data_IF_500048752418
#
_entry.id   IF_500048752418
#
_cell.length_a   1.000
_cell.length_b   1.000
_cell.length_c   1.000
_cell.angle_alpha   90.00
_cell.angle_beta   90.00
_cell.angle_gamma   90.00
#
_symmetry.space_group_name_H-M   'P 1'
#
loop_
_entity.id
_entity.type
_entity.pdbx_description
1 polymer ?
#
# COMPACT_ATOMS: atom_id res chain seq x y z
N UNK A 1 -4.74 14.76 -58.26
CA UNK A 1 -4.74 13.05 -58.06
C UNK A 1 -3.89 13.30 -56.89
N UNK A 2 -4.65 13.13 -55.82
CA UNK A 2 -3.89 13.40 -54.45
C UNK A 2 -3.11 12.40 -53.72
N UNK A 3 -2.03 12.69 -53.04
CA UNK A 3 -0.91 11.75 -52.39
C UNK A 3 -1.83 11.38 -51.30
N UNK A 4 -2.62 10.39 -50.37
CA UNK A 4 -2.96 9.91 -49.36
C UNK A 4 -2.12 9.20 -48.45
N UNK A 5 -1.45 10.32 -47.42
CA UNK A 5 -0.71 9.49 -46.74
C UNK A 5 -0.90 8.97 -45.53
N UNK A 6 -0.95 7.68 -46.26
CA UNK A 6 -1.35 6.51 -44.93
C UNK A 6 -0.57 6.48 -43.84
N UNK A 7 -1.14 7.19 -42.50
CA UNK A 7 -0.35 6.99 -41.13
C UNK A 7 -0.38 5.46 -41.09
N UNK A 8 0.50 4.87 -41.39
CA UNK A 8 1.06 3.49 -40.55
C UNK A 8 0.97 3.30 -39.21
N UNK A 9 -0.27 3.23 -38.74
CA UNK A 9 -0.45 2.99 -37.35
C UNK A 9 0.69 1.93 -36.46
N UNK A 10 1.45 2.74 -35.65
CA UNK A 10 2.70 2.14 -35.36
C UNK A 10 2.48 1.22 -34.20
N UNK A 11 2.37 0.04 -34.48
CA UNK A 11 2.17 -1.01 -33.22
C UNK A 11 3.03 -1.03 -32.34
N UNK A 12 2.98 -0.72 -31.25
CA UNK A 12 4.24 -0.36 -29.96
C UNK A 12 4.31 -1.83 -29.68
N UNK A 13 5.86 -2.28 -28.81
CA UNK A 13 5.90 -3.76 -28.50
C UNK A 13 5.12 -3.79 -27.51
N UNK A 14 5.01 -5.00 -27.37
CA UNK A 14 3.96 -5.52 -25.86
C UNK A 14 5.03 -5.35 -24.53
N UNK A 15 4.14 -5.13 -23.52
CA UNK A 15 4.41 -4.71 -22.68
C UNK A 15 4.94 -6.44 -21.47
N UNK A 16 6.22 -6.17 -22.03
CA UNK A 16 6.73 -7.11 -21.64
C UNK A 16 7.80 -7.28 -19.99
N UNK A 17 7.07 -7.63 -19.04
CA UNK A 17 7.68 -7.22 -17.38
C UNK A 17 7.76 -8.51 -17.01
N UNK A 18 9.56 -8.70 -16.76
CA UNK A 18 9.96 -9.74 -16.28
C UNK A 18 9.11 -10.00 -14.73
N UNK A 19 9.26 -11.60 -14.73
CA UNK A 19 8.68 -12.02 -13.37
C UNK A 19 10.02 -11.23 -11.98
N UNK A 20 9.63 -10.27 -11.08
CA UNK A 20 10.11 -10.00 -10.29
C UNK A 20 10.33 -10.78 -9.35
N UNK A 21 11.42 -11.81 -8.37
CA UNK A 21 11.14 -11.85 -7.50
C UNK A 21 11.03 -11.41 -6.14
N UNK A 22 9.72 -12.07 -4.78
CA UNK A 22 9.85 -11.36 -3.66
C UNK A 22 10.91 -10.97 -3.13
N UNK A 23 11.43 -9.51 -2.50
CA UNK A 23 12.38 -8.94 -1.76
C UNK A 23 11.74 -8.84 -0.59
N UNK A 24 12.39 -9.88 0.82
CA UNK A 24 11.46 -9.16 2.18
C UNK A 24 10.30 -9.34 2.12
N UNK A 25 9.50 -10.61 1.40
CA UNK A 25 8.07 -10.60 1.57
C UNK A 25 7.26 -9.75 0.28
N UNK A 26 7.98 -8.43 0.08
CA UNK A 26 7.37 -7.72 -1.32
C UNK A 26 7.81 -7.67 -2.59
N UNK A 27 6.93 -7.73 -3.39
CA UNK A 27 6.68 -7.62 -4.94
C UNK A 27 6.67 -6.44 -5.42
N UNK A 28 7.75 -5.34 -6.08
CA UNK A 28 7.20 -3.95 -6.60
C UNK A 28 7.65 -4.58 -8.10
N UNK A 29 6.78 -4.20 -8.94
CA UNK A 29 6.53 -3.91 -10.34
C UNK A 29 7.04 -2.85 -10.77
N UNK A 30 7.68 -2.71 -11.88
CA UNK A 30 8.58 -2.07 -12.26
C UNK A 30 7.61 -0.35 -12.66
N UNK A 31 7.94 0.49 -12.48
CA UNK A 31 7.53 1.80 -12.32
C UNK A 31 8.25 2.96 -13.18
N UNK A 32 9.47 2.69 -14.23
CA UNK A 32 9.77 3.28 -15.53
C UNK A 32 9.48 2.59 -16.27
N UNK A 33 9.25 3.33 -17.77
CA UNK A 33 8.63 2.57 -19.33
C UNK A 33 10.08 2.05 -19.40
N UNK A 34 10.02 0.14 -19.64
CA UNK A 34 10.93 -0.30 -20.59
C UNK A 34 11.92 0.21 -21.44
N UNK A 35 13.44 -0.10 -21.20
CA UNK A 35 14.31 0.43 -22.39
C UNK A 35 13.54 0.06 -23.54
N UNK A 36 13.28 0.79 -24.73
CA UNK A 36 12.73 0.56 -26.14
C UNK A 36 11.29 1.02 -26.45
N UNK A 37 10.79 1.05 -25.01
CA UNK A 37 9.32 1.15 -25.41
C UNK A 37 9.03 2.38 -24.02
N UNK A 38 8.81 3.52 -25.35
CA UNK A 38 8.63 4.91 -24.63
C UNK A 38 6.75 4.65 -24.33
N UNK A 39 6.67 5.45 -23.35
CA UNK A 39 5.02 5.28 -22.35
C UNK A 39 4.75 7.00 -22.99
N UNK A 40 3.93 7.11 -22.94
CA UNK A 40 2.74 8.16 -23.56
C UNK A 40 1.92 8.98 -21.90
N UNK A 41 1.85 10.54 -22.97
CA UNK A 41 0.97 11.37 -21.89
C UNK A 41 -0.40 11.81 -22.54
N UNK A 42 -1.49 11.01 -22.54
CA UNK A 42 -2.57 11.28 -22.87
C UNK A 42 -3.58 11.77 -22.22
N UNK A 43 -4.76 12.39 -22.64
CA UNK A 43 -6.31 12.98 -22.06
C UNK A 43 -6.60 11.94 -21.39
N UNK A 44 -6.70 10.94 -21.67
CA UNK A 44 -7.41 9.76 -20.83
C UNK A 44 -6.71 9.39 -19.42
N UNK A 45 -4.96 9.06 -20.23
CA UNK A 45 -3.56 8.55 -18.53
C UNK A 45 -4.44 10.01 -17.78
N UNK A 46 -4.20 10.90 -17.99
CA UNK A 46 -3.91 12.02 -17.02
C UNK A 46 -5.72 12.12 -16.48
N UNK A 47 -6.86 12.05 -16.51
CA UNK A 47 -8.00 11.61 -16.54
C UNK A 47 -8.00 10.57 -15.47
N UNK A 48 -7.02 9.58 -15.98
CA UNK A 48 -7.39 8.34 -15.12
C UNK A 48 -6.70 8.57 -13.78
N UNK A 49 -5.53 9.24 -13.51
CA UNK A 49 -4.70 10.18 -12.06
C UNK A 49 -5.90 11.03 -11.48
N UNK A 50 -6.92 11.31 -11.65
CA UNK A 50 -8.06 11.78 -11.07
C UNK A 50 -9.12 10.46 -10.24
N UNK A 51 -9.35 9.43 -11.14
CA UNK A 51 -10.13 8.04 -10.98
C UNK A 51 -8.84 7.67 -9.50
N UNK A 52 -7.97 7.72 -9.99
CA UNK A 52 -6.70 6.68 -8.84
C UNK A 52 -6.73 7.80 -7.82
N UNK A 53 -7.12 8.98 -7.83
CA UNK A 53 -7.35 10.06 -6.67
C UNK A 53 -8.55 9.91 -5.87
N UNK A 54 -9.75 9.42 -6.48
CA UNK A 54 -11.08 9.07 -6.14
C UNK A 54 -11.09 7.70 -5.43
N UNK A 55 -10.30 6.57 -5.83
CA UNK A 55 -10.46 5.12 -5.43
C UNK A 55 -9.65 5.30 -3.98
N UNK A 56 -8.72 6.11 -4.07
CA UNK A 56 -7.16 6.33 -2.82
C UNK A 56 -7.96 6.13 -1.46
N UNK A 57 -9.22 7.45 -2.20
CA UNK A 57 -10.08 8.17 -0.50
C UNK A 57 -10.92 7.49 -0.02
N UNK A 58 -11.45 6.14 -1.35
CA UNK A 58 -12.17 5.37 -0.19
C UNK A 58 -11.27 4.75 0.92
N UNK A 59 -12.34 4.33 2.03
CA UNK A 59 -11.90 3.67 3.38
C UNK A 59 -11.68 2.49 3.20
N UNK A 60 -12.24 1.73 1.93
CA UNK A 60 -11.32 0.07 1.28
C UNK A 60 -10.00 0.60 0.44
N UNK A 61 -9.74 1.55 0.25
CA UNK A 61 -8.28 1.56 -0.66
C UNK A 61 -7.10 0.93 0.41
N UNK A 62 -7.34 1.43 1.98
CA UNK A 62 -6.24 0.63 2.91
C UNK A 62 -5.48 -0.88 2.25
N UNK A 63 -6.44 -1.46 2.16
CA UNK A 63 -5.66 -2.74 1.45
C UNK A 63 -4.83 -2.89 0.57
N UNK A 64 -5.15 -1.91 -0.35
CA UNK A 64 -4.80 -1.88 -1.90
C UNK A 64 -3.97 -0.57 -2.20
N UNK A 65 -3.14 0.07 -1.10
CA UNK A 65 -2.14 1.47 -1.19
C UNK A 65 -1.03 0.98 -1.74
N UNK A 66 -0.51 -0.09 -1.18
CA UNK A 66 0.89 -0.75 -1.42
C UNK A 66 1.25 -1.98 -1.48
N UNK A 67 2.03 -2.40 -2.12
CA UNK A 67 2.36 -3.64 -2.54
C UNK A 67 2.20 -4.58 -1.29
N UNK A 68 1.44 -5.83 -1.56
CA UNK A 68 1.31 -6.67 -0.71
C UNK A 68 2.69 -7.45 0.43
N UNK A 69 3.21 -7.12 1.15
CA UNK A 69 4.16 -7.51 2.27
C UNK A 69 3.54 -8.98 2.82
N UNK A 70 3.98 -10.14 2.04
CA UNK A 70 3.84 -11.87 2.21
C UNK A 70 4.35 -11.73 3.42
N UNK A 71 5.54 -11.36 3.90
CA UNK A 71 6.01 -11.65 5.57
C UNK A 71 5.14 -10.70 6.54
N UNK A 72 4.89 -9.30 6.28
CA UNK A 72 4.53 -8.89 7.44
C UNK A 72 3.11 -9.38 7.57
N UNK A 73 2.46 -9.65 6.40
CA UNK A 73 0.51 -10.42 6.71
C UNK A 73 1.04 -11.65 7.22
N UNK A 74 1.82 -12.76 7.35
CA UNK A 74 1.91 -14.05 7.51
C UNK A 74 1.54 -14.98 6.22
N UNK A 75 2.12 -14.28 5.13
CA UNK A 75 0.88 -15.39 3.29
C UNK A 75 2.01 -15.62 3.11
N UNK A 76 3.11 -16.49 3.42
CA UNK A 76 4.02 -17.01 2.97
C UNK A 76 3.40 -17.33 0.80
N UNK A 77 2.73 -17.83 1.08
CA UNK A 77 2.06 -18.64 -0.57
C UNK A 77 0.97 -17.73 -1.49
N UNK A 78 1.89 -16.29 -0.89
CA UNK A 78 1.11 -15.18 -1.43
C UNK A 78 1.53 -15.02 -2.96
N UNK A 79 2.62 -14.62 -3.14
CA UNK A 79 3.17 -14.53 -4.65
C UNK A 79 3.80 -16.04 -5.18
N UNK A 80 3.51 -17.11 -4.75
CA UNK A 80 3.33 -18.41 -5.35
C UNK A 80 1.69 -18.26 -6.04
N UNK A 81 0.93 -17.92 -5.77
CA UNK A 81 -0.16 -18.07 -5.91
C UNK A 81 -0.68 -16.72 -7.32
N UNK A 82 0.16 -15.34 -6.61
CA UNK A 82 0.00 -14.05 -7.05
C UNK A 82 0.87 -13.86 -8.51
N UNK A 83 0.61 -14.29 -9.71
CA UNK A 83 1.93 -13.93 -10.66
C UNK A 83 2.32 -12.47 -11.01
N UNK A 84 1.56 -11.73 -10.56
CA UNK A 84 1.69 -10.04 -11.11
C UNK A 84 0.67 -9.48 -10.35
N UNK A 85 1.42 -9.16 -8.78
CA UNK A 85 1.19 -8.08 -8.26
C UNK A 85 0.79 -6.68 -8.33
N UNK A 86 -0.39 -6.03 -7.75
CA UNK A 86 -0.09 -4.62 -8.10
C UNK A 86 -1.15 -4.16 -6.65
N UNK A 87 -0.66 -2.67 -6.73
CA UNK A 87 -1.40 -1.90 -6.19
C UNK A 87 -1.53 -0.86 -6.47
N UNK A 88 -2.29 0.47 -5.87
CA UNK A 88 -2.54 1.92 -6.28
C UNK A 88 -1.09 2.89 -6.32
N UNK A 89 -0.51 2.58 -5.29
CA UNK A 89 0.89 3.35 -5.18
C UNK A 89 1.74 2.83 -6.84
N UNK A 90 1.84 1.82 -7.10
CA UNK A 90 2.36 1.11 -8.49
C UNK A 90 1.46 1.87 -9.44
N UNK A 91 0.51 1.95 -9.38
CA UNK A 91 -0.45 2.77 -10.71
C UNK A 91 0.18 4.01 -10.57
N UNK A 92 0.05 4.66 -9.88
CA UNK A 92 0.28 5.84 -9.18
C UNK A 92 1.38 6.61 -9.70
N UNK A 93 2.40 5.86 -9.77
CA UNK A 93 4.34 6.06 -9.97
C UNK A 93 3.68 6.10 -11.63
N UNK A 94 3.45 4.67 -12.34
CA UNK A 94 3.53 4.75 -13.46
C UNK A 94 2.52 5.54 -14.45
N UNK A 95 1.51 6.23 -13.63
CA UNK A 95 0.87 7.41 -14.55
C UNK A 95 1.67 8.17 -14.20
N UNK A 96 2.46 8.43 -13.14
CA UNK A 96 3.08 10.21 -13.51
C UNK A 96 4.54 9.73 -13.90
N UNK A 97 5.18 8.94 -14.31
CA UNK A 97 6.45 8.49 -15.31
C UNK A 97 5.98 8.32 -16.41
N UNK A 98 4.62 8.58 -16.70
CA UNK A 98 4.33 8.37 -18.36
C UNK A 98 4.67 6.82 -18.60
N UNK A 99 4.53 5.99 -17.79
CA UNK A 99 4.60 4.28 -18.19
C UNK A 99 3.88 3.94 -19.45
N UNK A 100 2.54 4.45 -18.98
CA UNK A 100 1.50 3.45 -19.89
C UNK A 100 1.52 4.04 -21.32
N UNK A 101 1.35 3.13 -22.65
CA UNK A 101 1.08 3.87 -23.82
C UNK A 101 0.10 4.05 -23.99
N UNK A 102 -1.31 3.06 -23.76
CA UNK A 102 -2.26 3.93 -23.57
C UNK A 102 -3.13 3.32 -22.47
N UNK A 103 -4.40 4.00 -22.38
CA UNK A 103 -5.29 3.68 -21.17
C UNK A 103 -5.73 2.28 -20.78
N UNK A 104 -5.64 2.02 -21.73
CA UNK A 104 -6.20 0.03 -21.39
C UNK A 104 -4.88 -0.61 -20.69
N UNK A 105 -3.79 -0.14 -20.56
CA UNK A 105 -2.86 -0.81 -19.92
C UNK A 105 -2.78 -0.48 -18.38
N UNK A 106 -3.60 0.84 -18.30
CA UNK A 106 -3.18 1.10 -16.64
C UNK A 106 -4.48 0.34 -16.27
N UNK A 107 -5.97 0.14 -17.20
CA UNK A 107 -7.19 -0.01 -16.69
C UNK A 107 -7.05 -1.34 -16.67
N UNK A 108 -6.23 -2.20 -16.81
CA UNK A 108 -5.52 -3.84 -16.74
C UNK A 108 -4.77 -3.58 -15.79
N UNK A 109 -4.16 -2.64 -14.99
CA UNK A 109 -3.39 -2.66 -14.00
C UNK A 109 -4.14 -3.03 -12.71
N UNK A 110 -5.35 -1.43 -12.75
CA UNK A 110 -6.72 -1.50 -11.92
C UNK A 110 -6.96 -2.56 -11.06
N UNK A 111 -7.64 -3.29 -13.17
CA UNK A 111 -8.29 -4.60 -12.81
C UNK A 111 -7.93 -5.75 -12.10
N UNK A 112 -6.27 -5.54 -12.26
CA UNK A 112 -5.33 -6.77 -11.37
C UNK A 112 -5.55 -7.03 -10.21
N UNK A 113 -5.86 -5.56 -9.75
CA UNK A 113 -5.60 -5.57 -8.24
C UNK A 113 -7.04 -5.67 -7.84
N UNK A 114 -8.24 -5.76 -8.34
CA UNK A 114 -9.31 -6.14 -8.25
C UNK A 114 -9.40 -7.92 -8.30
N UNK A 115 -8.65 -8.39 -9.50
CA UNK A 115 -8.90 -9.98 -9.79
C UNK A 115 -7.59 -10.79 -8.93
N UNK A 116 -7.06 -10.06 -8.16
CA UNK A 116 -5.74 -10.73 -7.56
C UNK A 116 -6.32 -10.85 -6.01
N UNK A 117 -6.92 -9.81 -5.23
CA UNK A 117 -7.95 -9.45 -4.76
C UNK A 117 -9.16 -11.15 -4.17
N UNK A 118 -9.55 -11.12 -5.83
CA UNK A 118 -10.80 -12.19 -5.50
C UNK A 118 -10.37 -13.57 -5.51
N UNK A 119 -9.07 -13.51 -5.96
CA UNK A 119 -8.20 -14.96 -6.14
C UNK A 119 -7.44 -15.63 -5.17
N UNK A 120 -6.74 -14.57 -4.42
CA UNK A 120 -6.18 -14.50 -2.85
C UNK A 120 -7.35 -14.38 -1.73
N UNK A 121 -8.08 -13.87 -1.96
CA UNK A 121 -9.11 -13.75 -0.81
C UNK A 121 -10.45 -14.74 -0.63
N UNK A 122 -10.85 -15.29 0.19
CA UNK A 122 -11.77 -15.83 0.67
C UNK A 122 -12.99 -15.34 0.08
N UNK A 123 -13.85 -15.03 -0.39
CA UNK A 123 -15.61 -14.86 -0.59
C UNK A 123 -15.74 -14.67 1.05
N UNK A 124 -16.52 -12.76 0.92
CA UNK A 124 -17.10 -12.64 2.54
C UNK A 124 -16.54 -12.28 3.27
N UNK A 125 -14.87 -12.65 3.40
CA UNK A 125 -13.73 -11.67 3.73
C UNK A 125 -13.50 -10.56 4.11
N UNK A 126 -13.33 -9.47 5.10
CA UNK A 126 -13.38 -8.40 4.76
C UNK A 126 -12.58 -7.72 3.22
N UNK A 127 -11.48 -8.20 3.24
CA UNK A 127 -10.64 -7.94 2.31
C UNK A 127 -11.20 -7.98 0.67
N UNK A 128 -11.96 -8.63 0.66
CA UNK A 128 -12.60 -9.30 -0.37
C UNK A 128 -13.62 -8.56 -0.53
N UNK A 129 -14.19 -8.33 0.37
CA UNK A 129 -15.85 -7.23 0.19
C UNK A 129 -15.35 -5.88 -0.19
N UNK A 130 -14.25 -5.34 0.67
CA UNK A 130 -13.48 -4.14 0.40
C UNK A 130 -12.60 -4.42 -1.27
N UNK A 131 -12.42 -5.18 -1.57
CA UNK A 131 -11.81 -5.60 -3.09
C UNK A 131 -13.43 -5.16 -3.78
N UNK A 132 -14.69 -6.07 -3.53
CA UNK A 132 -15.85 -5.30 -4.24
C UNK A 132 -16.31 -3.91 -4.19
N UNK A 133 -15.98 -3.48 -3.20
CA UNK A 133 -16.60 -2.29 -3.10
C UNK A 133 -15.49 -1.58 -3.55
N UNK A 134 -14.49 -1.57 -3.55
CA UNK A 134 -13.53 -0.51 -3.75
C UNK A 134 -13.51 -0.27 -5.76
N UNK A 135 -14.07 -2.00 -6.62
CA UNK A 135 -13.90 -1.84 -8.03
C UNK A 135 -15.03 -1.48 -8.19
N UNK A 136 -15.83 -0.98 -7.75
CA UNK A 136 -17.52 -0.40 -7.59
C UNK A 136 -17.30 1.02 -7.50
N UNK A 137 -16.33 1.30 -6.98
CA UNK A 137 -15.83 2.68 -6.86
C UNK A 137 -15.03 3.01 -7.73
N UNK A 138 -14.45 2.38 -8.39
CA UNK A 138 -13.82 2.59 -9.59
C UNK A 138 -14.50 2.72 -10.83
N UNK A 139 -14.99 1.81 -11.25
CA UNK A 139 -16.06 1.97 -11.99
C UNK A 139 -17.35 2.53 -12.33
N UNK A 140 -17.05 3.14 -11.21
CA UNK A 140 -18.14 4.39 -10.54
C UNK A 140 -17.69 5.74 -11.29
N UNK A 141 -16.63 5.78 -10.56
CA UNK A 141 -16.09 7.08 -11.23
C UNK A 141 -15.16 7.30 -12.41
N UNK A 142 -14.76 5.94 -13.12
CA UNK A 142 -14.46 5.37 -14.72
C UNK A 142 -15.63 6.12 -15.84
N UNK A 143 -17.27 5.68 -15.41
CA UNK A 143 -17.92 6.32 -16.12
C UNK A 143 -18.44 7.53 -16.28
N UNK A 144 -17.68 8.89 -15.98
CA UNK A 144 -17.43 9.89 -15.52
C UNK A 144 -16.01 10.44 -16.73
N UNK A 145 -15.23 9.28 -17.66
CA UNK A 145 -14.31 9.88 -18.12
C UNK A 145 -14.63 9.19 -19.50
N UNK A 146 -14.36 10.13 -20.12
CA UNK A 146 -14.67 9.72 -21.98
C UNK A 146 -13.66 9.10 -22.15
N UNK A 147 -13.40 7.59 -22.76
CA UNK A 147 -12.77 6.69 -23.08
C UNK A 147 -12.47 6.30 -24.46
N UNK A 148 -13.43 7.48 -25.32
CA UNK A 148 -13.51 6.94 -26.88
C UNK A 148 -12.71 7.47 -27.61
N UNK A 149 -12.05 8.69 -27.22
CA UNK A 149 -11.01 9.77 -27.71
C UNK A 149 -9.72 9.85 -26.80
N UNK A 150 -9.15 9.04 -26.95
CA UNK A 150 -7.47 8.93 -26.49
C UNK A 150 -6.54 9.44 -27.26
N UNK A 151 -5.75 11.07 -27.09
CA UNK A 151 -5.12 11.50 -27.84
C UNK A 151 -3.97 11.74 -27.01
N UNK A 152 -2.76 12.17 -27.65
CA UNK A 152 -1.60 12.65 -26.95
C UNK A 152 -1.43 14.08 -26.73
N UNK A 153 -1.14 14.26 -25.04
CA UNK A 153 -0.92 15.95 -24.93
C UNK A 153 0.10 16.08 -25.40
N UNK A 154 0.16 17.74 -25.54
CA UNK A 154 1.54 18.27 -26.33
C UNK A 154 2.27 18.54 -25.04
N UNK A 155 3.52 18.48 -24.58
CA UNK A 155 4.20 18.53 -23.40
C UNK A 155 4.01 20.11 -22.96
N UNK A 156 4.13 20.39 -21.57
CA UNK A 156 4.14 22.38 -21.34
C UNK A 156 4.87 23.02 -21.93
N UNK A 157 5.95 22.33 -21.96
CA UNK A 157 7.30 23.07 -22.11
C UNK A 157 7.32 22.97 -24.01
N UNK A 158 6.94 22.85 -24.71
CA UNK A 158 6.34 23.12 -25.85
C UNK A 158 5.28 24.14 -25.93
N UNK A 159 4.04 23.85 -24.75
CA UNK A 159 2.98 25.13 -24.81
C UNK A 159 3.33 26.29 -24.33
N UNK A 160 3.86 26.50 -23.31
CA UNK A 160 5.34 27.65 -22.71
C UNK A 160 5.96 28.39 -23.87
N UNK A 161 6.69 27.54 -24.67
CA UNK A 161 7.58 28.23 -25.52
C UNK A 161 6.73 28.89 -26.65
N UNK A 162 5.82 28.18 -27.28
CA UNK A 162 4.83 28.73 -28.03
C UNK A 162 3.99 30.08 -27.54
N UNK A 163 3.66 30.01 -26.27
CA UNK A 163 3.13 31.25 -25.33
C UNK A 163 3.75 32.16 -25.31
N UNK A 164 5.51 32.30 -25.17
CA UNK A 164 6.17 32.67 -24.94
C UNK A 164 6.59 33.37 -26.43
N UNK A 165 6.90 32.97 -27.20
CA UNK A 165 7.02 33.40 -28.64
C UNK A 165 5.58 34.30 -29.10
N UNK A 166 4.80 33.84 -28.65
CA UNK A 166 3.38 34.42 -29.29
C UNK A 166 3.03 35.83 -28.64
N UNK A 167 3.42 36.03 -27.04
CA UNK A 167 3.26 36.96 -26.60
C UNK A 167 4.94 38.14 -26.64
N UNK A 168 5.57 37.47 -27.58
CA UNK A 168 6.85 38.36 -27.79
C UNK A 168 6.54 39.30 -29.33
N UNK A 169 5.60 38.68 -29.88
CA UNK A 169 5.16 39.25 -31.66
C UNK A 169 3.75 39.83 -31.41
N UNK A 170 3.49 40.13 -30.13
CA UNK A 170 2.50 41.19 -29.94
C UNK A 170 2.86 42.61 -29.11
N UNK A 171 3.37 43.41 -30.13
CA UNK A 171 3.84 44.53 -29.64
C UNK A 171 4.00 45.80 -31.05
N UNK A 172 2.85 46.48 -31.23
CA UNK A 172 3.43 48.17 -31.32
C UNK A 172 2.15 48.87 -30.66
N UNK A 173 3.09 49.78 -29.02
CA UNK A 173 3.20 51.33 -29.66
C UNK A 173 1.01 52.01 -29.74
N UNK A 174 0.90 52.44 -28.20
CA UNK A 174 0.31 53.56 -27.94
C UNK A 174 -1.14 53.19 -28.14
N UNK A 175 -2.50 53.51 -27.83
CA UNK A 175 -2.87 54.06 -26.42
C UNK A 175 -3.41 54.20 -25.33
N UNK A 176 -4.00 55.06 -24.88
CA UNK A 176 -4.71 54.99 -23.36
C UNK A 176 -6.79 55.09 -23.52
N UNK A 177 -7.20 54.56 -23.48
CA UNK A 177 -8.82 54.81 -22.58
C UNK A 177 -9.51 53.95 -22.50
N UNK A 178 -9.99 53.99 -20.96
CA UNK A 178 -10.91 53.49 -20.09
C UNK A 178 -12.42 53.86 -20.28
N UNK A 179 -13.12 53.20 -19.54
CA UNK A 179 -14.21 51.90 -19.67
C UNK A 179 -15.32 51.30 -19.74
N UNK A 180 -15.48 50.17 -19.97
CA UNK A 180 -16.78 49.49 -19.28
C UNK A 180 -16.90 47.77 -19.30
N UNK A 181 -17.94 47.82 -18.13
CA UNK A 181 -18.25 46.28 -17.93
C UNK A 181 -19.13 46.45 -19.20
N UNK A 182 -19.92 44.64 -18.67
CA UNK A 182 -20.83 44.12 -18.92
C UNK A 182 -20.97 42.59 -18.76
N UNK A 183 -21.09 42.08 -17.41
CA UNK A 183 -22.31 40.49 -17.56
C UNK A 183 -21.57 39.13 -17.57
N UNK A 184 -21.90 38.37 -16.92
CA UNK A 184 -22.30 37.12 -17.01
C UNK A 184 -23.36 36.46 -18.17
N UNK A 185 -23.13 35.81 -18.28
CA UNK A 185 -24.28 34.26 -19.03
C UNK A 185 -23.82 33.04 -18.73
N UNK A 186 -24.76 32.27 -17.82
CA UNK A 186 -24.76 31.24 -17.79
C UNK A 186 -26.07 30.86 -18.70
N UNK A 187 -26.23 29.44 -18.82
CA UNK A 187 -26.10 28.32 -19.61
C UNK A 187 -27.29 27.61 -20.23
N UNK A 188 -27.05 26.66 -21.51
CA UNK A 188 -27.97 25.82 -21.84
C UNK A 188 -27.36 24.70 -23.00
N UNK A 189 -27.61 23.62 -22.77
CA UNK A 189 -29.05 22.89 -22.69
C UNK A 189 -28.56 21.31 -22.95
N UNK A 190 -29.35 20.02 -22.28
CA UNK A 190 -29.43 19.20 -22.12
C UNK A 190 -29.64 18.41 -23.25
N UNK A 191 -29.28 17.64 -23.60
CA UNK A 191 -29.47 16.51 -24.78
C UNK A 191 -29.34 14.62 -24.47
N UNK A 192 -30.76 14.01 -24.25
CA UNK A 192 -30.57 12.72 -23.74
C UNK A 192 -30.49 11.98 -24.62
N UNK A 193 -29.93 10.75 -25.03
CA UNK A 193 -29.62 9.69 -26.09
C UNK A 193 -29.70 8.54 -24.91
N UNK A 194 -30.47 7.64 -25.90
CA UNK A 194 -31.13 6.13 -25.54
C UNK A 194 -29.82 5.23 -25.69
N UNK A 195 -29.87 3.83 -25.14
CA UNK A 195 -28.75 3.27 -25.04
C UNK A 195 -28.70 1.98 -26.12
N UNK A 196 -27.58 2.05 -26.34
CA UNK A 196 -27.03 0.86 -27.69
C UNK A 196 -26.43 -0.02 -26.69
N UNK A 197 -27.49 -1.49 -27.58
CA UNK A 197 -26.92 -2.99 -26.79
C UNK A 197 -25.57 -3.26 -26.41
N UNK A 198 -25.48 -4.05 -25.62
CA UNK A 198 -24.42 -4.76 -24.93
C UNK A 198 -23.85 -6.34 -25.70
N UNK A 199 -23.12 -6.57 -26.61
CA UNK A 199 -22.72 -7.67 -26.43
C UNK A 199 -22.01 -8.24 -25.68
N UNK A 200 -22.26 -9.70 -25.05
CA UNK A 200 -22.21 -10.44 -24.34
C UNK A 200 -20.70 -11.59 -24.80
N UNK A 201 -19.70 -11.05 -24.34
CA UNK A 201 -18.65 -11.47 -23.90
C UNK A 201 -18.48 -12.83 -23.42
N UNK A 202 -18.62 -14.11 -24.00
CA UNK A 202 -18.68 -15.30 -23.30
C UNK A 202 -16.90 -15.54 -22.37
N UNK A 203 -16.80 -16.11 -20.99
CA UNK A 203 -15.24 -16.22 -20.48
C UNK A 203 -14.63 -17.85 -20.98
N UNK A 204 -13.59 -17.83 -21.58
CA UNK A 204 -13.29 -19.23 -21.24
C UNK A 204 -12.66 -19.77 -20.08
N UNK A 205 -13.48 -21.23 -20.43
CA UNK A 205 -13.27 -21.63 -18.86
C UNK A 205 -11.56 -22.07 -18.72
N UNK A 206 -11.09 -21.51 -17.67
CA UNK A 206 -10.25 -21.95 -17.40
C UNK A 206 -9.73 -22.98 -15.70
N UNK A 207 -10.66 -23.67 -15.63
CA UNK A 207 -10.60 -24.66 -14.16
C UNK A 207 -10.70 -25.72 -14.34
N UNK A 208 -10.35 -26.81 -14.62
CA UNK A 208 -10.60 -28.47 -14.47
C UNK A 208 -9.64 -29.39 -13.97
N UNK A 209 -8.93 -28.71 -13.14
CA UNK A 209 -8.53 -29.65 -12.08
C UNK A 209 -8.56 -29.56 -10.27
N UNK A 210 -8.86 -30.86 -9.47
CA UNK A 210 -9.12 -30.20 -8.17
C UNK A 210 -7.81 -30.07 -7.84
N UNK A 211 -7.85 -28.62 -6.81
CA UNK A 211 -6.75 -28.27 -6.55
C UNK A 211 -6.70 -29.24 -4.93
N UNK A 212 -5.30 -29.86 -5.20
CA UNK A 212 -4.52 -30.44 -3.87
C UNK A 212 -4.36 -29.69 -2.97
N UNK A 213 -5.44 -29.55 -1.45
CA UNK A 213 -5.21 -28.76 -0.41
C UNK A 213 -4.08 -29.32 0.90
N UNK A 214 -2.74 -28.69 1.10
CA UNK A 214 -2.40 -29.40 2.07
C UNK A 214 -3.00 -29.49 3.94
N UNK A 215 -3.74 -30.72 4.15
CA UNK A 215 -4.42 -30.95 4.91
C UNK A 215 -4.09 -30.12 6.62
N UNK A 216 -3.33 -29.73 6.56
CA UNK A 216 -2.54 -29.00 7.73
C UNK A 216 -1.59 -28.26 7.50
N UNK A 217 -2.11 -26.72 7.24
CA UNK A 217 -1.23 -25.14 7.40
C UNK A 217 -0.73 -25.02 8.51
N UNK A 218 0.59 -24.78 8.38
CA UNK A 218 1.42 -24.95 9.92
C UNK A 218 1.56 -23.13 10.25
N UNK A 219 -0.02 -23.19 11.50
CA UNK A 219 0.03 -22.05 11.93
C UNK A 219 1.11 -21.28 12.67
N UNK A 220 2.06 -20.19 12.57
CA UNK A 220 3.26 -19.82 13.12
C UNK A 220 2.72 -18.73 14.26
N UNK A 221 1.89 -18.87 15.01
CA UNK A 221 1.60 -18.09 16.59
C UNK A 221 2.19 -17.39 17.21
N UNK A 222 3.57 -17.71 17.22
CA UNK A 222 4.82 -16.94 17.75
C UNK A 222 5.30 -15.50 17.26
N UNK A 223 4.35 -15.69 15.54
CA UNK A 223 5.07 -14.33 14.75
C UNK A 223 4.38 -13.25 14.51
N UNK A 224 2.67 -13.86 14.84
CA UNK A 224 1.69 -13.31 15.08
C UNK A 224 1.29 -12.39 16.39
N UNK A 225 1.91 -13.05 17.33
CA UNK A 225 2.41 -12.79 18.89
C UNK A 225 3.14 -11.36 18.68
N UNK A 226 4.39 -11.89 17.98
CA UNK A 226 5.41 -11.01 17.65
C UNK A 226 4.65 -9.19 17.17
N UNK A 227 4.07 -9.80 16.10
CA UNK A 227 3.57 -8.58 15.23
C UNK A 227 3.18 -7.68 16.36
N UNK A 228 2.09 -8.07 17.34
CA UNK A 228 1.05 -7.37 17.53
C UNK A 228 1.76 -6.89 18.82
N UNK A 229 2.97 -7.45 19.37
CA UNK A 229 3.58 -6.75 20.40
C UNK A 229 4.73 -5.41 20.03
N UNK A 230 5.48 -5.97 18.85
CA UNK A 230 6.04 -4.72 17.69
C UNK A 230 5.27 -3.56 17.40
N UNK A 231 3.91 -3.98 17.72
CA UNK A 231 3.03 -2.50 16.58
C UNK A 231 2.54 -2.11 17.89
N UNK A 232 2.24 -2.27 19.62
CA UNK A 232 3.04 -1.96 20.23
C UNK A 232 3.59 -1.18 20.96
N UNK A 233 5.08 -1.49 20.60
CA UNK A 233 6.38 -1.39 20.95
C UNK A 233 6.23 0.59 19.91
N UNK A 234 5.62 0.51 18.52
CA UNK A 234 5.86 1.56 18.06
C UNK A 234 5.11 2.63 18.31
N UNK A 235 3.68 2.47 18.91
CA UNK A 235 2.69 3.17 19.67
C UNK A 235 3.21 3.57 20.69
N UNK A 236 3.86 3.06 21.73
CA UNK A 236 4.45 3.47 23.19
C UNK A 236 5.03 4.26 22.65
N UNK A 237 6.54 4.06 21.84
CA UNK A 237 7.54 4.78 21.05
C UNK A 237 6.78 6.30 20.37
N UNK A 238 5.69 6.34 19.79
CA UNK A 238 5.28 7.16 19.18
C UNK A 238 4.62 8.19 20.18
N UNK A 239 3.86 7.76 21.13
CA UNK A 239 3.76 8.11 22.39
C UNK A 239 4.78 9.11 23.14
N UNK A 240 5.79 8.10 23.58
CA UNK A 240 7.05 8.60 24.35
C UNK A 240 7.72 10.02 23.59
N UNK A 241 7.70 10.08 22.30
CA UNK A 241 8.54 11.34 21.29
C UNK A 241 7.52 12.43 20.89
N UNK A 242 6.35 12.46 21.33
CA UNK A 242 5.28 13.19 20.95
C UNK A 242 6.05 14.97 21.19
N UNK A 243 5.87 15.55 20.38
CA UNK A 243 6.25 17.52 20.58
C UNK A 243 6.03 17.85 21.72
N UNK A 244 5.07 17.95 22.46
CA UNK A 244 4.36 18.13 24.00
C UNK A 244 5.55 17.37 24.62
N UNK A 245 6.15 16.74 24.73
CA UNK A 245 7.19 16.36 25.48
C UNK A 245 8.90 16.38 25.36
N UNK A 246 9.05 17.33 24.44
CA UNK A 246 9.94 17.93 24.01
C UNK A 246 11.00 18.55 25.32
N UNK A 247 10.25 18.54 25.94
CA UNK A 247 10.97 19.38 27.80
C UNK A 247 11.80 18.43 28.36
N UNK A 248 11.23 17.45 28.36
CA UNK A 248 11.55 15.97 28.95
C UNK A 248 12.53 15.37 27.75
N UNK A 249 12.49 15.10 26.77
CA UNK A 249 12.82 13.98 25.27
C UNK A 249 14.11 14.85 25.50
N UNK A 250 14.49 15.80 25.91
CA UNK A 250 15.76 16.47 25.18
C UNK A 250 17.04 15.75 25.56
N UNK A 251 17.20 15.11 26.40
CA UNK A 251 18.64 14.02 26.94
C UNK A 251 18.49 13.20 26.07
N UNK A 252 17.68 12.19 25.59
CA UNK A 252 17.82 11.06 24.58
C UNK A 252 17.56 11.52 23.40
N UNK A 253 17.71 12.70 22.82
CA UNK A 253 17.96 12.97 20.98
C UNK A 253 19.12 12.84 20.60
N UNK A 254 20.43 12.74 21.34
CA UNK A 254 21.45 12.45 20.61
C UNK A 254 22.11 11.77 21.76
N UNK A 255 22.76 10.48 21.89
CA UNK A 255 23.64 9.80 22.91
C UNK A 255 24.73 9.86 23.20
N UNK A 256 25.37 10.56 21.78
CA UNK A 256 26.80 11.31 21.60
C UNK A 256 27.29 12.30 22.45
N UNK A 257 26.04 12.98 23.00
CA UNK A 257 26.43 14.76 23.43
C UNK A 257 26.18 13.83 25.49
N UNK A 258 26.23 12.40 25.90
CA UNK A 258 26.39 11.97 27.02
C UNK A 258 27.82 11.73 26.62
N UNK A 259 28.48 11.58 25.73
CA UNK A 259 30.06 10.78 25.78
C UNK A 259 30.85 12.06 25.63
N UNK A 260 30.46 13.22 25.75
CA UNK A 260 30.78 14.49 25.33
C UNK A 260 31.07 15.20 26.92
N UNK A 261 29.89 14.92 27.53
CA UNK A 261 29.24 16.04 28.35
C UNK A 261 29.22 15.29 29.88
N UNK A 262 29.62 13.91 30.20
CA UNK A 262 28.93 13.22 31.12
C UNK A 262 30.21 13.89 32.18
N UNK A 263 29.05 13.67 33.34
CA UNK A 263 30.14 14.10 34.73
C UNK A 263 30.29 12.87 35.19
N UNK A 264 29.95 11.31 35.02
CA UNK A 264 30.67 9.96 35.75
C UNK A 264 31.78 9.83 34.33
N UNK A 265 32.92 10.35 34.19
CA UNK A 265 34.18 9.66 33.66
C UNK A 265 34.43 8.18 33.60
N UNK A 266 33.98 7.91 34.71
CA UNK A 266 34.23 6.25 34.90
C UNK A 266 33.29 5.09 34.08
N UNK A 267 32.28 5.87 33.43
CA UNK A 267 31.26 4.75 33.15
C UNK A 267 30.97 5.32 31.47
N UNK A 268 30.75 4.56 30.72
CA UNK A 268 30.81 4.44 29.44
C UNK A 268 29.55 3.59 28.86
N UNK A 269 28.63 4.21 28.73
CA UNK A 269 27.42 4.08 27.97
C UNK A 269 27.41 3.55 26.63
N UNK A 270 28.50 3.62 26.03
CA UNK A 270 28.21 2.79 24.76
C UNK A 270 28.95 1.59 24.83
N UNK A 271 29.71 1.06 25.52
CA UNK A 271 30.49 -0.11 26.16
C UNK A 271 29.26 -0.98 26.66
N UNK A 272 28.14 -0.65 27.77
CA UNK A 272 27.05 -0.86 27.85
C UNK A 272 26.03 -1.21 27.23
N UNK A 273 25.76 -0.05 26.92
CA UNK A 273 24.46 -0.36 25.55
C UNK A 273 24.66 1.50 25.12
N UNK A 274 24.63 1.45 23.53
CA UNK A 274 24.54 2.50 23.28
C UNK A 274 23.10 2.57 22.84
N UNK A 275 22.36 3.34 23.31
CA UNK A 275 21.00 3.52 23.23
C UNK A 275 20.36 5.24 23.00
N UNK A 276 19.36 5.85 22.17
CA UNK A 276 18.69 6.55 22.07
C UNK A 276 17.57 6.67 21.51
N UNK A 277 16.24 7.85 21.33
CA UNK A 277 15.34 7.45 21.07
C UNK A 277 15.32 6.61 19.19
N UNK A 278 16.71 7.30 18.26
CA UNK A 278 16.55 6.87 17.16
C UNK A 278 17.30 5.82 17.26
N UNK A 279 18.26 5.37 17.82
CA UNK A 279 18.30 4.04 17.74
C UNK A 279 17.38 2.99 17.95
N UNK A 280 16.66 3.05 19.14
CA UNK A 280 15.65 2.57 19.58
C UNK A 280 14.64 2.33 18.54
N UNK A 281 14.46 3.55 17.92
CA UNK A 281 13.00 3.72 16.83
C UNK A 281 14.05 2.39 15.18
N UNK A 282 15.41 2.78 14.73
CA UNK A 282 16.10 1.94 14.07
C UNK A 282 15.96 0.51 13.90
N UNK A 283 16.31 0.14 15.57
CA UNK A 283 16.46 -1.85 16.34
C UNK A 283 14.58 -1.47 15.72
N UNK A 284 13.86 -0.91 16.30
CA UNK A 284 12.64 -1.20 16.15
C UNK A 284 12.20 -2.04 14.85
N UNK A 285 12.00 -0.85 14.38
CA UNK A 285 11.79 -0.87 12.31
C UNK A 285 12.54 -2.17 12.22
N UNK A 286 13.59 -2.66 12.02
CA UNK A 286 14.58 -3.69 12.04
C UNK A 286 14.37 -4.73 12.25
N UNK A 287 13.39 -4.88 13.55
CA UNK A 287 12.81 -6.57 14.29
C UNK A 287 14.27 -6.57 15.18
N UNK A 288 14.52 -5.84 15.73
CA UNK A 288 15.75 -6.45 16.35
C UNK A 288 15.71 -5.98 17.99
N UNK A 289 13.87 -6.65 18.19
CA UNK A 289 13.44 -7.12 19.36
C UNK A 289 13.08 -7.88 19.55
N UNK A 290 12.95 -9.07 20.84
CA UNK A 290 12.08 -10.11 20.53
C UNK A 290 10.55 -10.27 21.16
N UNK A 291 10.45 -9.03 21.89
CA UNK A 291 9.08 -8.93 22.80
C UNK A 291 8.97 -7.29 22.64
N UNK A 292 8.17 -7.37 23.08
CA UNK A 292 7.39 -5.79 24.00
C UNK A 292 7.84 -5.37 25.64
N UNK A 293 8.56 -6.79 25.98
CA UNK A 293 8.90 -6.50 27.28
C UNK A 293 10.23 -5.89 27.56
N UNK A 294 11.23 -6.83 25.88
CA UNK A 294 12.57 -6.45 25.62
C UNK A 294 12.78 -4.91 25.17
N UNK A 295 12.00 -4.70 24.41
CA UNK A 295 11.77 -3.23 23.70
C UNK A 295 11.58 -2.27 25.00
N UNK A 296 10.61 -2.04 26.38
CA UNK A 296 10.45 -1.92 27.69
C UNK A 296 12.18 -1.58 28.20
N UNK A 297 12.59 -2.91 28.64
CA UNK A 297 14.32 -3.09 28.77
C UNK A 297 14.79 -1.98 28.55
N UNK A 298 15.07 -2.10 26.93
CA UNK A 298 15.96 -1.35 26.47
C UNK A 298 15.65 0.39 26.44
N UNK A 299 14.37 0.59 27.14
CA UNK A 299 14.14 2.00 27.60
C UNK A 299 14.53 2.03 28.91
N UNK A 300 14.12 1.17 29.52
CA UNK A 300 14.74 1.13 30.84
C UNK A 300 16.53 1.26 31.16
N UNK A 301 17.07 0.63 30.65
CA UNK A 301 18.58 0.58 30.34
C UNK A 301 18.80 2.09 29.62
N UNK A 302 18.20 2.86 28.81
CA UNK A 302 18.52 3.98 28.46
C UNK A 302 18.59 5.44 29.35
N UNK A 303 17.28 5.15 30.24
CA UNK A 303 17.00 6.05 31.00
C UNK A 303 17.92 5.75 32.52
N UNK A 304 18.43 4.71 32.85
CA UNK A 304 19.38 4.74 33.49
C UNK A 304 20.63 4.73 33.46
N UNK A 305 21.54 4.58 31.89
CA UNK A 305 22.27 5.51 31.41
C UNK A 305 23.06 6.62 31.32
N UNK A 306 21.41 7.58 30.76
CA UNK A 306 21.16 8.68 31.63
C UNK A 306 21.62 9.15 33.08
N UNK A 307 21.11 8.59 33.98
CA UNK A 307 21.19 8.64 35.56
C UNK A 307 22.42 8.18 35.54
N UNK A 308 23.31 7.08 35.04
CA UNK A 308 24.39 6.83 35.49
C UNK A 308 25.68 8.02 35.33
N UNK A 309 25.61 8.35 33.79
CA UNK A 309 26.07 9.63 32.90
C UNK A 309 26.06 11.00 34.22
N UNK A 310 24.90 11.22 34.31
CA UNK A 310 24.77 12.65 34.81
C UNK A 310 24.43 12.58 36.11
N UNK A 311 24.65 12.20 36.89
CA UNK A 311 24.34 11.69 38.78
C UNK A 311 23.67 12.80 39.42
N UNK A 312 24.88 14.26 39.04
CA UNK A 312 24.58 15.28 39.64
C UNK A 312 23.49 16.83 38.90
N UNK A 313 22.94 15.64 37.79
CA UNK A 313 22.45 16.86 36.86
C UNK A 313 21.17 16.84 37.05
N UNK A 314 20.63 17.98 38.49
CA UNK A 314 19.00 17.87 38.56
C UNK A 314 17.97 18.43 37.48
N UNK A 315 17.83 19.09 36.72
CA UNK A 315 17.42 19.07 35.47
C UNK A 315 16.97 17.93 34.37
N UNK A 316 17.96 17.31 34.18
CA UNK A 316 18.13 16.07 33.58
C UNK A 316 17.52 14.76 34.26
N UNK A 317 18.23 14.45 35.31
CA UNK A 317 17.31 13.72 36.58
C UNK A 317 15.63 13.81 36.48
N UNK A 318 15.24 14.70 36.55
CA UNK A 318 13.85 15.31 36.58
C UNK A 318 13.27 15.14 35.68
N UNK A 319 14.16 15.42 34.02
CA UNK A 319 13.27 15.17 33.08
C UNK A 319 13.53 13.61 32.71
N UNK A 320 14.54 12.43 33.03
CA UNK A 320 14.27 11.44 32.66
C UNK A 320 13.35 10.56 33.82
N UNK A 321 13.06 10.89 35.14
CA UNK A 321 12.52 10.65 36.17
C UNK A 321 10.41 11.19 35.12
N UNK A 322 10.46 12.06 35.32
CA UNK A 322 9.27 12.55 34.12
C UNK A 322 8.99 11.30 33.15
N UNK A 323 9.58 11.35 32.18
CA UNK A 323 9.93 10.65 31.16
C UNK A 323 9.15 9.06 31.71
N UNK A 324 10.11 8.65 32.91
CA UNK A 324 9.62 7.13 33.20
C UNK A 324 8.49 7.28 33.97
N UNK A 325 7.98 7.91 34.38
CA UNK A 325 6.62 8.13 35.31
C UNK A 325 5.51 7.69 34.07
N UNK A 326 5.82 8.43 33.27
CA UNK A 326 5.21 8.92 31.87
C UNK A 326 4.89 7.36 31.19
N UNK A 327 6.38 6.55 31.34
CA UNK A 327 6.36 4.70 30.73
C UNK A 327 5.47 3.91 31.65
N UNK A 328 5.70 4.32 32.82
CA UNK A 328 5.54 3.28 33.94
C UNK A 328 4.00 3.23 34.21
N UNK A 329 3.21 4.51 33.86
CA UNK A 329 1.72 4.36 33.70
C UNK A 329 1.29 4.00 33.20
N UNK A 330 1.78 4.16 31.76
CA UNK A 330 1.23 3.38 30.91
C UNK A 330 0.95 1.52 30.84
N UNK A 331 2.18 1.26 31.12
CA UNK A 331 2.64 0.04 30.81
C UNK A 331 1.65 -1.11 31.22
N UNK A 332 0.48 -1.36 31.72
CA UNK A 332 -0.49 -1.85 32.68
C UNK A 332 -1.34 -1.86 31.10
N UNK A 333 -2.07 -0.83 30.77
CA UNK A 333 -2.55 -0.70 29.73
C UNK A 333 -2.37 -0.97 27.98
N UNK A 334 -0.80 -1.03 28.18
CA UNK A 334 -0.43 -1.41 26.75
C UNK A 334 -0.55 -3.07 27.01
N UNK A 335 0.09 -4.02 28.14
CA UNK A 335 0.39 -4.83 28.30
C UNK A 335 -1.25 -5.83 28.00
N UNK A 336 -2.25 -5.20 28.78
CA UNK A 336 -3.55 -5.51 28.45
C UNK A 336 -4.08 -5.28 26.87
N UNK A 337 -3.52 -4.62 26.39
CA UNK A 337 -4.43 -4.02 25.08
C UNK A 337 -3.71 -5.24 24.29
N UNK A 338 -2.03 -5.89 24.38
CA UNK A 338 -1.57 -6.24 23.75
C UNK A 338 -2.09 -7.94 23.53
N UNK A 339 -2.43 -8.40 25.35
CA UNK A 339 -2.89 -10.01 25.69
C UNK A 339 -4.45 -9.80 24.85
N UNK A 340 -5.23 -8.82 24.91
CA UNK A 340 -6.73 -8.94 24.26
C UNK A 340 -6.32 -8.57 22.82
N UNK A 341 -5.29 -7.74 22.13
CA UNK A 341 -5.20 -8.51 20.70
C UNK A 341 -4.49 -9.38 20.03
N UNK A 342 -3.80 -9.96 21.13
CA UNK A 342 -3.02 -11.37 20.55
C UNK A 342 -4.26 -12.80 20.48
N UNK A 343 -5.17 -12.43 21.79
CA UNK A 343 -6.43 -13.28 21.94
C UNK A 343 -7.09 -13.53 20.71
N UNK A 344 -7.53 -11.90 20.22
CA UNK A 344 -8.66 -11.50 18.77
C UNK A 344 -8.04 -12.03 17.35
N UNK A 345 -6.50 -12.15 17.67
CA UNK A 345 -5.89 -12.65 16.35
C UNK A 345 -6.14 -14.25 16.19
N UNK A 346 -5.85 -14.88 17.70
CA UNK A 346 -5.92 -16.19 17.91
C UNK A 346 -7.39 -17.01 17.42
N UNK A 347 -8.54 -15.87 17.67
CA UNK A 347 -9.72 -16.35 17.31
C UNK A 347 -10.00 -16.47 15.71
N UNK A 348 -9.14 -15.37 15.70
CA UNK A 348 -9.85 -14.66 13.75
C UNK A 348 -9.17 -15.71 13.40
N UNK A 349 -7.90 -16.60 13.71
CA UNK A 349 -7.41 -17.29 12.83
C UNK A 349 -8.10 -19.02 13.15
N UNK A 350 -8.74 -19.32 14.03
CA UNK A 350 -9.30 -20.29 14.68
C UNK A 350 -10.89 -20.12 13.44
N UNK A 351 -11.68 -19.30 13.68
CA UNK A 351 -12.44 -19.31 12.56
C UNK A 351 -12.19 -19.29 10.75
N UNK A 352 -10.72 -18.75 10.75
CA UNK A 352 -10.57 -19.08 9.31
C UNK A 352 -10.28 -20.58 8.95
N UNK A 353 -9.48 -20.96 10.47
CA UNK A 353 -8.98 -22.27 9.95
C UNK A 353 -10.95 -23.03 10.18
N UNK A 354 -11.22 -23.43 10.81
CA UNK A 354 -12.77 -24.03 10.49
C UNK A 354 -13.22 -23.50 9.27
N UNK A 355 -13.28 -22.39 8.30
CA UNK A 355 -13.96 -22.28 7.46
C UNK A 355 -12.55 -22.91 6.05
N UNK A 356 -11.69 -23.31 6.39
CA UNK A 356 -11.10 -23.72 5.51
C UNK A 356 -11.19 -25.40 5.55
N UNK A 357 -11.38 -25.82 6.96
CA UNK A 357 -11.48 -27.34 6.93
C UNK A 357 -12.33 -28.00 6.59
N UNK A 358 -14.41 -26.65 6.62
CA UNK A 358 -15.27 -26.99 6.11
C UNK A 358 -14.82 -26.93 4.88
N UNK A 359 -14.19 -26.40 3.95
CA UNK A 359 -14.02 -26.16 2.65
C UNK A 359 -13.39 -27.90 2.01
N UNK A 360 -12.24 -28.69 2.74
CA UNK A 360 -12.12 -29.78 2.66
C UNK A 360 -12.73 -31.03 2.60
N UNK A 361 -13.60 -30.78 3.83
CA UNK A 361 -14.91 -31.63 3.98
C UNK A 361 -15.48 -31.68 3.23
N UNK A 362 -16.18 -30.56 2.19
CA UNK A 362 -16.95 -30.82 1.16
C UNK A 362 -16.26 -30.84 -0.07
N UNK A 363 -15.51 -30.78 -0.34
CA UNK A 363 -14.77 -31.41 -1.45
C UNK A 363 -14.18 -32.84 -1.70
N UNK A 364 -13.85 -33.18 -0.10
CA UNK A 364 -13.45 -34.90 -0.27
C UNK A 364 -14.80 -35.34 0.13
N UNK A 365 -16.19 -34.80 0.65
CA UNK A 365 -16.96 -35.39 0.49
C UNK A 365 -17.97 -35.68 -1.06
N UNK A 366 -17.27 -34.70 -1.79
CA UNK A 366 -17.87 -34.33 -2.98
C UNK A 366 -16.94 -35.44 -4.45
N UNK A 367 -15.61 -35.75 -3.71
CA UNK A 367 -14.67 -36.59 -4.60
C UNK A 367 -14.87 -38.27 -3.77
N UNK A 368 -15.38 -38.47 -3.01
CA UNK A 368 -16.09 -39.88 -2.45
C UNK A 368 -17.20 -40.13 -2.93
N UNK A 369 -18.20 -39.10 -3.39
CA UNK A 369 -19.48 -39.02 -4.13
C UNK A 369 -19.51 -39.70 -5.63
N UNK A 370 -18.59 -39.27 -6.34
CA UNK A 370 -17.51 -39.31 -7.46
C UNK A 370 -17.20 -40.95 -7.86
N UNK A 371 -16.46 -41.54 -6.88
CA UNK A 371 -15.95 -42.59 -6.90
C UNK A 371 -16.70 -43.43 -6.40
N UNK A 372 -17.99 -43.64 -5.82
CA UNK A 372 -18.88 -44.69 -5.16
C UNK A 372 -19.86 -44.10 -6.82
N UNK A 373 -19.79 -43.23 -8.05
CA UNK A 373 -20.69 -43.47 -9.30
C UNK A 373 -20.16 -43.90 -10.04
N UNK A 374 -18.62 -44.08 -10.14
CA UNK A 374 -17.74 -44.49 -11.40
C UNK A 374 -18.18 -46.62 -10.84
N UNK A 375 -18.15 -46.84 -9.49
CA UNK A 375 -17.72 -47.69 -9.01
C UNK A 375 -19.41 -48.92 -9.16
N UNK A 376 -20.06 -48.11 -9.20
CA UNK A 376 -21.40 -48.24 -9.31
C UNK A 376 -22.15 -48.66 -11.50
N UNK A 377 -21.24 -47.90 -11.95
CA UNK A 377 -21.55 -48.18 -13.36
C UNK A 377 -20.86 -49.42 -13.97
N UNK A 378 -19.27 -50.15 -13.57
CA UNK A 378 -18.81 -51.12 -13.25
C UNK A 378 -20.11 -52.28 -13.46
N UNK A 379 -20.81 -52.58 -12.68
CA UNK A 379 -21.81 -53.29 -12.39
C UNK A 379 -23.18 -53.45 -12.80
N UNK A 380 -23.17 -52.59 -14.18
CA UNK A 380 -24.39 -52.73 -15.28
C UNK A 380 -23.84 -52.94 -16.62
N UNK A 381 -22.87 -53.41 -16.89
CA UNK A 381 -22.63 -54.42 -18.18
C UNK A 381 -22.55 -55.81 -17.68
#
# INVERSE_FOLDING_TARGET
MDVEGGQRKQKNSPRNEPYVHPVNGIVQPPVMPPPGRRGRRTNVLESLKSVLKYVWKSRWSYYFRYPVDAVALCIPDYHNLIKHPMDLSTIRRRLNNNYYWKSDEALGDFELIFENCMLYNLEGSEVHKAGKELREAFYTRLSYIDMSNETELIPQAVLRKRKAESMMQLNPIYECVTPATPKLAKPSTETVWSPAEIEIFTEPELYSEPIKFEVNPTILYEWQNYLVEKSHSEQLLRGMTKRKRNLVNWPFKCCDLWREYAQNLHYDHDAEEKLDWDILRNRLENNQFDSFEEFVEKLRVMFQNALTCFPVDETLIEAVNEINDILESRLDDFKNSIAEMKTRVRQLVAKKMQAYNAIIAQQTSLINSEENFSSTQEYCE
#
